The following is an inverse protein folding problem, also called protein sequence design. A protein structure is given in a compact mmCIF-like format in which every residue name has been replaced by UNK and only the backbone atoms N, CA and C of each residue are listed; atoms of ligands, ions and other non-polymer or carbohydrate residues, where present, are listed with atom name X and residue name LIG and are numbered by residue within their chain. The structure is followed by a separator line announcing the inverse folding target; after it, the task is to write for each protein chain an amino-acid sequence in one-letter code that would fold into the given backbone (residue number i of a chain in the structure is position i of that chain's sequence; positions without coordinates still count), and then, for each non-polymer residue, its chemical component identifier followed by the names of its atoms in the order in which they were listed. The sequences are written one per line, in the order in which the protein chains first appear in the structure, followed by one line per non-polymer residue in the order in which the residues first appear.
data_IF_943317089179
#
_entry.id   IF_943317089179
#
_cell.length_a   1.000
_cell.length_b   1.000
_cell.length_c   1.000
_cell.angle_alpha   90.00
_cell.angle_beta   90.00
_cell.angle_gamma   90.00
#
_symmetry.space_group_name_H-M   'P 1'
#
loop_
_entity.id
_entity.type
_entity.pdbx_description
1 polymer ?
#
# COMPACT_ATOMS: atom_id res chain seq x y z
N UNK A 1 3.85 8.09 7.39
CA UNK A 1 4.66 8.22 5.96
C UNK A 1 5.38 7.19 5.96
N UNK A 2 5.50 7.09 5.27
CA UNK A 2 5.77 5.65 4.23
C UNK A 2 7.96 6.21 3.98
N UNK A 3 8.77 4.86 3.71
CA UNK A 3 10.09 5.35 3.63
C UNK A 3 10.22 5.57 2.28
N UNK A 4 10.68 6.98 1.79
CA UNK A 4 10.91 7.41 0.34
C UNK A 4 12.27 6.43 -0.02
N UNK A 5 12.08 6.12 -1.14
CA UNK A 5 13.40 5.82 -1.84
C UNK A 5 15.07 6.49 -1.36
N UNK A 6 16.30 6.28 -0.90
CA UNK A 6 17.32 7.17 -0.98
C UNK A 6 18.32 7.09 -2.08
N UNK A 7 17.38 7.87 -3.46
CA UNK A 7 18.33 7.53 -4.61
C UNK A 7 18.94 8.86 -4.53
N UNK A 8 20.34 8.65 -4.82
CA UNK A 8 21.58 9.52 -4.61
C UNK A 8 21.44 10.07 -6.63
N UNK A 9 21.84 11.53 -6.88
CA UNK A 9 22.13 11.59 -7.88
C UNK A 9 23.20 10.80 -8.72
N UNK A 10 23.60 10.43 -9.62
CA UNK A 10 24.56 9.65 -10.61
C UNK A 10 24.26 8.30 -10.14
N UNK A 11 23.41 7.24 -9.24
CA UNK A 11 23.44 6.03 -8.88
C UNK A 11 22.17 5.76 -10.15
N UNK A 12 22.81 4.14 -10.43
CA UNK A 12 21.79 3.68 -11.56
C UNK A 12 21.51 2.39 -10.80
N UNK A 13 19.93 2.27 -10.65
CA UNK A 13 19.39 1.15 -9.80
C UNK A 13 18.54 0.32 -11.25
N UNK A 14 18.52 -0.92 -10.58
CA UNK A 14 17.61 -1.90 -11.87
C UNK A 14 16.36 -2.44 -11.30
N UNK A 15 15.14 -1.70 -11.90
CA UNK A 15 14.00 -1.33 -11.11
C UNK A 15 12.92 -2.12 -11.88
N UNK A 16 12.04 -2.77 -12.01
CA UNK A 16 10.58 -2.95 -12.80
C UNK A 16 9.71 -1.96 -12.56
N UNK A 17 8.99 -1.18 -13.50
CA UNK A 17 7.89 -0.16 -13.81
C UNK A 17 6.54 -0.94 -13.17
N UNK A 18 6.01 -0.57 -12.21
CA UNK A 18 4.98 -1.74 -11.82
C UNK A 18 3.25 -0.61 -12.13
N UNK A 19 3.80 0.39 -12.32
CA UNK A 19 1.86 0.95 -12.65
C UNK A 19 3.04 2.16 -13.37
N UNK A 20 2.19 2.55 -14.87
CA UNK A 20 2.63 3.26 -16.08
C UNK A 20 1.02 3.97 -15.97
N UNK A 21 0.92 5.43 -15.23
CA UNK A 21 0.14 6.05 -16.03
C UNK A 21 0.01 7.16 -17.40
N UNK A 22 1.61 7.67 -17.24
CA UNK A 22 1.77 8.12 -18.07
C UNK A 22 3.37 8.50 -18.63
N UNK A 23 3.83 8.75 -19.87
CA UNK A 23 5.47 8.83 -19.68
C UNK A 23 6.60 9.33 -19.03
N UNK A 24 5.52 10.57 -18.18
CA UNK A 24 6.63 11.16 -17.09
C UNK A 24 5.66 10.65 -15.78
N UNK A 25 5.07 10.04 -15.97
CA UNK A 25 4.12 9.86 -14.46
C UNK A 25 3.97 8.20 -14.05
N UNK A 26 4.85 7.05 -13.48
CA UNK A 26 4.73 6.34 -13.23
C UNK A 26 5.74 5.98 -12.22
N UNK A 27 5.60 4.52 -11.23
CA UNK A 27 5.88 3.81 -10.32
C UNK A 27 7.29 2.40 -10.58
N UNK A 28 8.24 2.60 -9.64
CA UNK A 28 8.98 1.36 -9.90
C UNK A 28 9.17 0.79 -8.70
N UNK A 29 9.42 -0.45 -8.59
CA UNK A 29 10.23 -1.52 -7.37
C UNK A 29 10.84 -1.72 -7.98
N UNK A 30 12.01 -1.65 -6.87
CA UNK A 30 13.58 -2.50 -7.35
C UNK A 30 12.82 -3.73 -7.84
N UNK A 31 14.47 -4.13 -8.13
CA UNK A 31 14.46 -5.78 -8.77
C UNK A 31 15.12 -6.80 -7.55
N UNK A 32 15.11 -6.11 -6.67
CA UNK A 32 15.34 -7.14 -5.50
C UNK A 32 14.11 -6.90 -4.32
N UNK A 33 12.93 -7.87 -4.26
CA UNK A 33 11.91 -7.65 -3.86
C UNK A 33 11.88 -8.28 -2.15
N UNK A 34 13.31 -8.80 -1.74
CA UNK A 34 12.74 -9.37 -0.74
C UNK A 34 12.33 -8.41 0.46
N UNK A 35 12.30 -7.21 0.57
CA UNK A 35 11.41 -6.30 1.55
C UNK A 35 10.52 -6.11 1.09
N UNK A 36 9.94 -6.36 -0.12
CA UNK A 36 8.43 -6.19 -0.42
C UNK A 36 7.70 -7.74 -0.22
N UNK A 37 8.45 -8.81 -0.26
CA UNK A 37 8.06 -10.32 0.02
C UNK A 37 7.78 -9.71 1.39
N UNK A 38 7.98 -9.66 2.79
CA UNK A 38 7.61 -9.41 3.67
C UNK A 38 6.99 -8.48 4.29
N UNK A 39 7.07 -7.12 3.62
CA UNK A 39 5.91 -6.27 3.90
C UNK A 39 4.52 -7.08 3.56
N UNK A 40 4.66 -8.20 1.92
CA UNK A 40 3.52 -8.77 1.55
C UNK A 40 3.14 -9.56 2.38
N UNK A 41 3.84 -10.36 3.23
CA UNK A 41 3.57 -11.91 4.02
C UNK A 41 2.49 -11.32 5.30
N UNK A 42 3.34 -10.28 6.22
CA UNK A 42 3.20 -9.18 7.32
C UNK A 42 1.74 -8.90 6.72
N UNK A 43 1.24 -8.04 5.54
CA UNK A 43 0.14 -7.57 5.03
C UNK A 43 -0.93 -8.55 5.53
N UNK A 44 -0.57 -9.88 4.80
CA UNK A 44 -1.39 -11.21 4.64
C UNK A 44 -2.22 -11.53 5.81
N UNK A 45 -0.86 -11.19 6.76
CA UNK A 45 -1.14 -12.19 7.78
C UNK A 45 -2.15 -11.02 8.98
N UNK A 46 -1.82 -9.73 8.69
CA UNK A 46 -2.49 -8.60 9.31
C UNK A 46 -4.01 -8.59 9.00
N UNK A 47 -4.36 -8.67 7.32
CA UNK A 47 -5.56 -8.58 7.29
C UNK A 47 -6.49 -9.87 7.17
N UNK A 48 -5.74 -10.86 7.90
CA UNK A 48 -6.79 -11.73 8.59
C UNK A 48 -7.61 -11.92 9.88
N UNK A 49 -7.41 -10.22 10.41
CA UNK A 49 -8.17 -10.15 11.28
C UNK A 49 -9.27 -9.87 11.39
N UNK A 50 -10.54 -9.69 12.19
CA UNK A 50 -11.53 -8.86 11.83
C UNK A 50 -11.28 -7.35 11.86
N UNK A 51 -12.59 -7.18 10.85
CA UNK A 51 -12.67 -5.33 10.90
C UNK A 51 -12.95 -4.95 11.94
N UNK A 52 -12.32 -3.60 12.19
CA UNK A 52 -12.44 -2.98 13.09
C UNK A 52 -13.33 -1.47 12.67
N UNK A 53 -14.86 -2.00 13.05
CA UNK A 53 -15.97 -0.72 12.86
C UNK A 53 -15.39 0.17 13.43
N UNK A 54 -15.10 0.88 14.52
CA UNK A 54 -14.36 1.98 14.44
C UNK A 54 -13.50 2.67 13.99
N UNK A 55 -12.34 2.14 13.60
CA UNK A 55 -11.71 2.38 12.49
C UNK A 55 -11.79 2.57 11.20
N UNK A 56 -12.87 2.31 10.66
CA UNK A 56 -13.64 1.94 9.71
C UNK A 56 -14.16 3.56 9.59
N UNK A 57 -14.98 4.03 10.55
CA UNK A 57 -15.69 5.35 10.66
C UNK A 57 -14.80 6.16 10.72
N UNK A 58 -13.73 6.07 10.87
CA UNK A 58 -12.34 7.04 10.84
C UNK A 58 -11.80 7.43 10.07
N UNK A 59 -11.51 6.78 8.79
CA UNK A 59 -11.00 6.54 8.09
C UNK A 59 -11.22 7.93 7.01
N UNK A 60 -10.42 8.76 6.25
CA UNK A 60 -10.35 9.58 5.30
C UNK A 60 -9.38 10.08 4.60
N UNK A 61 -9.38 10.94 3.48
CA UNK A 61 -8.61 11.13 2.76
C UNK A 61 -6.84 10.90 3.40
N UNK A 62 -5.81 10.33 3.15
CA UNK A 62 -4.71 10.16 3.91
C UNK A 62 -4.33 9.46 4.69
N UNK A 63 -5.62 8.82 5.17
CA UNK A 63 -5.26 7.63 5.99
C UNK A 63 -4.85 6.30 5.52
N UNK A 64 -3.51 5.84 6.37
CA UNK A 64 -3.37 4.32 6.31
C UNK A 64 -4.20 3.45 6.59
N UNK A 65 -4.34 2.05 5.66
CA UNK A 65 -5.01 1.16 5.53
C UNK A 65 -3.85 0.21 5.22
N UNK A 66 -4.29 -1.82 5.09
CA UNK A 66 -4.72 -2.70 4.71
C UNK A 66 -5.96 -2.68 3.61
N UNK A 67 -5.46 -2.94 2.63
CA UNK A 67 -7.13 -2.76 1.50
C UNK A 67 -6.53 -4.72 0.79
N UNK A 68 -8.15 -5.71 0.66
CA UNK A 68 -7.44 -6.33 -0.06
C UNK A 68 -8.03 -5.80 -2.02
N UNK A 69 -7.11 -6.41 -2.48
CA UNK A 69 -7.02 -5.94 -3.94
C UNK A 69 -8.00 -7.47 -4.56
N UNK A 70 -8.96 -7.16 -5.20
CA UNK A 70 -9.91 -7.81 -5.90
C UNK A 70 -9.54 -8.69 -7.20
N UNK A 71 -8.24 -8.50 -7.61
CA UNK A 71 -7.81 -9.05 -8.60
C UNK A 71 -6.75 -9.92 -8.22
N UNK A 72 -6.37 -10.57 -7.42
CA UNK A 72 -5.19 -11.16 -6.77
C UNK A 72 -5.68 -12.00 -5.24
N UNK A 73 -7.37 -11.41 -4.89
CA UNK A 73 -7.41 -11.37 -3.46
C UNK A 73 -6.45 -11.05 -2.47
N UNK A 74 -5.61 -10.93 -2.31
CA UNK A 74 -4.21 -10.25 -1.48
C UNK A 74 -4.49 -9.05 -0.70
N UNK A 75 -4.04 -8.51 0.63
CA UNK A 75 -4.26 -7.55 1.24
C UNK A 75 -2.92 -6.87 0.86
N UNK A 76 -3.22 -5.68 0.49
CA UNK A 76 -2.31 -4.79 0.46
C UNK A 76 -2.26 -3.64 1.44
N UNK A 77 -0.53 -3.07 1.19
CA UNK A 77 -1.16 -1.58 2.30
C UNK A 77 -1.58 -0.56 1.28
N UNK A 78 -2.07 0.50 1.58
CA UNK A 78 -2.65 1.07 0.88
C UNK A 78 -3.52 2.89 1.53
N UNK A 79 -3.35 3.51 0.92
CA UNK A 79 -3.57 5.35 1.21
C UNK A 79 -5.13 5.48 0.94
N UNK A 80 -5.95 5.51 1.68
CA UNK A 80 -7.25 6.33 0.99
C UNK A 80 -6.96 7.52 0.20
N UNK A 81 -7.48 7.76 -0.88
CA UNK A 81 -7.23 9.34 -1.68
C UNK A 81 -8.65 9.54 -1.55
N UNK A 82 -9.88 8.84 -1.86
CA UNK A 82 -11.34 9.52 -1.76
C UNK A 82 -12.07 7.98 -0.71
N UNK A 83 -12.60 8.78 0.27
CA UNK A 83 -13.81 7.99 0.63
C UNK A 83 -15.11 8.47 -0.04
N UNK A 84 -16.33 7.62 -0.26
CA UNK A 84 -17.95 8.11 -0.59
C UNK A 84 -18.35 6.81 0.00
N UNK A 85 -19.62 7.01 1.07
CA UNK A 85 -19.80 6.37 1.63
C UNK A 85 -19.24 4.99 2.28
N UNK A 86 -19.70 3.97 1.76
CA UNK A 86 -18.96 2.22 2.22
C UNK A 86 -18.12 2.26 0.78
N UNK A 87 -17.19 3.07 0.30
CA UNK A 87 -16.62 3.04 -1.32
C UNK A 87 -15.15 3.68 -0.47
N UNK A 88 -14.14 3.38 -1.06
CA UNK A 88 -12.71 4.28 -1.00
C UNK A 88 -12.11 3.70 -2.34
N UNK A 89 -12.08 4.80 -2.73
CA UNK A 89 -10.40 5.06 -3.50
C UNK A 89 -9.19 4.75 -2.75
N UNK A 90 -8.56 3.84 -3.00
CA UNK A 90 -7.25 3.35 -2.38
C UNK A 90 -5.96 3.74 -3.26
N UNK A 91 -5.07 4.13 -3.12
CA UNK A 91 -3.47 3.71 -3.99
C UNK A 91 -2.90 2.87 -3.19
N UNK A 92 -2.35 1.80 -4.33
CA UNK A 92 -1.68 0.55 -3.21
C UNK A 92 -0.13 1.36 -3.08
N UNK A 93 -0.01 1.47 -1.87
CA UNK A 93 1.30 2.30 -1.68
C UNK A 93 2.54 1.36 -2.33
N UNK A 94 2.80 0.57 -2.55
CA UNK A 94 4.06 -0.42 -2.96
C UNK A 94 3.87 -0.53 -4.30
N UNK A 95 2.94 -0.25 -5.34
CA UNK A 95 2.54 -0.47 -6.45
C UNK A 95 2.57 0.35 -7.75
N UNK A 96 1.74 1.15 -6.85
CA UNK A 96 1.27 2.62 -7.23
C UNK A 96 -0.25 2.87 -7.95
N UNK A 97 -0.56 1.56 -8.24
CA UNK A 97 -1.77 1.39 -8.81
C UNK A 97 -3.22 1.66 -7.81
N UNK A 98 -4.07 2.51 -8.60
CA UNK A 98 -5.39 2.85 -7.42
C UNK A 98 -6.58 2.08 -7.97
N UNK A 99 -7.32 1.60 -6.62
CA UNK A 99 -8.54 0.87 -6.85
C UNK A 99 -9.69 1.41 -6.28
N UNK A 100 -10.87 1.01 -6.59
CA UNK A 100 -11.94 0.90 -5.64
C UNK A 100 -12.06 0.24 -4.76
N UNK A 101 -12.23 0.31 -3.31
CA UNK A 101 -12.48 -1.10 -2.45
C UNK A 101 -13.82 -1.18 -1.45
N UNK A 102 -14.52 -1.76 -1.07
CA UNK A 102 -15.35 -1.84 -0.26
C UNK A 102 -14.85 -1.51 1.13
N UNK A 103 -15.56 -0.96 2.10
CA UNK A 103 -14.94 -0.02 3.53
C UNK A 103 -14.87 -1.70 4.29
N UNK A 104 -15.74 -3.00 4.49
CA UNK A 104 -15.59 -4.19 4.50
C UNK A 104 -14.06 -5.30 3.96
N UNK A 105 -13.45 -4.80 3.14
CA UNK A 105 -12.29 -5.08 2.54
C UNK A 105 -11.42 -4.07 2.82
N UNK A 106 -11.22 -3.17 4.15
CA UNK A 106 -10.35 -2.50 4.71
C UNK A 106 -10.26 -2.82 6.12
N UNK A 107 -8.46 -3.39 6.54
CA UNK A 107 -8.03 -3.00 8.14
C UNK A 107 -6.99 -2.14 8.20
N UNK A 108 -6.74 -2.14 10.03
CA UNK A 108 -6.21 -0.98 10.28
C UNK A 108 -4.92 -1.62 9.89
N UNK A 109 -3.91 -1.00 9.19
CA UNK A 109 -2.19 -0.78 9.66
C UNK A 109 -1.63 -0.97 10.62
N UNK A 110 -1.59 -2.11 10.58
CA UNK A 110 -0.47 -2.23 12.19
C UNK A 110 0.96 -1.39 12.02
N UNK A 111 1.28 -0.94 13.00
CA UNK A 111 2.58 0.30 13.13
C UNK A 111 3.58 -0.49 12.97
N UNK A 112 3.97 -1.90 12.90
CA UNK A 112 5.09 -2.41 12.21
C UNK A 112 5.05 -2.52 10.89
N UNK A 113 4.30 -2.29 9.93
CA UNK A 113 3.43 -2.25 8.46
C UNK A 113 4.40 -0.74 8.11
N UNK A 114 3.67 0.16 8.99
CA UNK A 114 4.22 1.72 8.77
C UNK A 114 5.63 1.87 8.61
N UNK A 115 6.25 1.80 9.22
CA UNK A 115 7.69 1.83 9.26
C UNK A 115 8.83 0.74 8.47
N UNK A 116 7.94 -0.54 8.03
CA UNK A 116 9.16 -1.41 7.60
C UNK A 116 9.89 -0.79 6.46
N UNK A 117 11.45 -1.02 6.95
CA UNK A 117 12.89 -0.34 6.26
C UNK A 117 13.14 1.20 6.78
N UNK A 118 12.76 0.73 8.51
CA UNK A 118 13.45 1.75 9.11
C UNK A 118 14.33 1.23 10.25
N UNK A 119 15.35 0.13 9.67
CA UNK A 119 16.38 -0.39 10.79
C UNK A 119 17.71 -0.42 10.12
N UNK A 120 18.88 0.10 10.33
CA UNK A 120 19.85 0.09 10.33
C UNK A 120 19.98 0.92 9.40
#
# INVERSE_FOLDING_TARGET
MYKEPSISKSKTEMVYASCIAEPHFFWCQYINTEDLCKVIQLAQEAGQSDQDMTFTETLGPGSPCLALFSSDNQWHRARVMRKTDNTLHVLFVDYGNESEVDIKDVRSLPQTLRFWGSES
#
